data_IF_612579766921
#
_entry.id   IF_612579766921
#
_cell.length_a   1.000
_cell.length_b   1.000
_cell.length_c   1.000
_cell.angle_alpha   90.00
_cell.angle_beta   90.00
_cell.angle_gamma   90.00
#
_symmetry.space_group_name_H-M   'P 1'
#
loop_
_entity.id
_entity.type
_entity.pdbx_description
1 polymer ?
#
# COMPACT_ATOMS: atom_id res chain seq x y z
N UNK A 1 -4.32 -0.01 -11.30
CA UNK A 1 -3.29 -0.89 -10.66
C UNK A 1 -3.44 -2.35 -9.86
N UNK A 2 -2.85 -3.15 -10.65
CA UNK A 2 -3.21 -4.74 -10.57
C UNK A 2 -2.39 -4.80 -8.65
N UNK A 3 -2.34 -5.75 -8.09
CA UNK A 3 -1.76 -5.97 -6.70
C UNK A 3 -0.51 -6.63 -6.75
N UNK A 4 0.16 -7.13 -7.80
CA UNK A 4 1.30 -7.49 -7.85
C UNK A 4 2.09 -5.84 -8.51
N UNK A 5 1.78 -5.19 -9.60
CA UNK A 5 2.39 -3.91 -9.69
C UNK A 5 2.68 -2.87 -8.18
N UNK A 6 1.22 -2.77 -7.74
CA UNK A 6 1.48 -2.30 -6.26
C UNK A 6 2.71 -2.75 -5.18
N UNK A 7 2.31 -4.40 -5.07
CA UNK A 7 3.93 -4.90 -4.55
C UNK A 7 5.13 -4.52 -5.27
N UNK A 8 5.36 -4.42 -6.10
CA UNK A 8 6.66 -3.95 -6.61
C UNK A 8 6.55 -2.26 -6.70
N UNK A 9 5.96 -1.49 -6.57
CA UNK A 9 5.80 -0.38 -6.05
C UNK A 9 5.94 0.12 -4.80
N UNK A 10 5.58 -0.71 -3.60
CA UNK A 10 5.93 -0.16 -2.39
C UNK A 10 7.06 -0.98 -2.55
N UNK A 11 7.54 -2.13 -2.72
CA UNK A 11 9.22 -2.49 -2.69
C UNK A 11 9.91 -1.40 -2.79
N UNK A 12 9.38 -0.53 -4.45
CA UNK A 12 10.59 0.73 -4.82
C UNK A 12 10.11 1.78 -3.83
N UNK A 13 9.26 2.28 -3.43
CA UNK A 13 9.07 3.09 -2.46
C UNK A 13 9.99 2.53 -0.85
N UNK A 14 9.94 1.89 -0.67
CA UNK A 14 10.39 1.64 0.62
C UNK A 14 11.75 1.37 0.63
N UNK A 15 12.43 0.45 0.06
CA UNK A 15 13.90 0.65 -0.49
C UNK A 15 14.47 1.61 -0.42
N UNK A 16 14.47 3.30 -0.74
CA UNK A 16 14.41 4.17 -1.26
C UNK A 16 13.78 5.35 -0.37
N UNK A 17 13.45 4.72 0.71
CA UNK A 17 12.72 5.59 2.03
C UNK A 17 13.92 6.00 3.12
N UNK A 18 14.70 6.77 3.28
CA UNK A 18 15.44 7.18 4.82
C UNK A 18 15.12 6.32 6.02
N UNK A 19 13.73 6.32 5.98
CA UNK A 19 13.68 6.13 7.27
C UNK A 19 13.25 3.62 7.55
N UNK A 20 13.31 3.39 6.44
CA UNK A 20 13.34 2.21 5.80
C UNK A 20 14.28 1.83 6.54
N UNK A 21 14.42 0.50 6.89
CA UNK A 21 15.75 -0.60 7.50
C UNK A 21 15.72 -2.03 6.45
N UNK A 22 14.48 -1.88 5.61
CA UNK A 22 14.88 -2.82 4.78
C UNK A 22 12.70 -3.35 4.21
N UNK A 23 13.01 -3.81 3.28
CA UNK A 23 11.93 -4.23 2.30
C UNK A 23 12.11 -5.84 1.76
N UNK A 24 10.92 -6.43 1.50
CA UNK A 24 11.30 -7.75 0.77
C UNK A 24 9.46 -8.00 0.47
N UNK A 25 9.18 -9.07 -0.20
CA UNK A 25 8.00 -9.28 -1.03
C UNK A 25 7.75 -10.74 0.21
N UNK A 26 6.47 -10.77 0.76
CA UNK A 26 5.85 -11.87 1.23
C UNK A 26 6.23 -13.42 1.12
N UNK A 27 6.47 -13.42 -0.49
CA UNK A 27 7.06 -14.62 -1.10
C UNK A 27 8.56 -15.25 -0.34
N UNK A 28 8.99 -13.45 -0.76
CA UNK A 28 10.49 -13.73 -0.48
C UNK A 28 10.73 -14.24 1.20
N UNK A 29 9.42 -13.92 2.13
CA UNK A 29 10.01 -14.33 3.21
C UNK A 29 9.15 -15.74 3.77
N UNK A 30 9.13 -16.37 2.84
CA UNK A 30 8.06 -17.92 2.63
C UNK A 30 7.13 -17.69 3.08
N UNK A 31 6.24 -16.75 2.96
CA UNK A 31 4.69 -17.15 3.04
C UNK A 31 4.33 -16.45 1.29
N UNK A 32 4.11 -18.01 1.27
CA UNK A 32 3.33 -18.17 -0.36
C UNK A 32 1.64 -18.51 -0.14
N UNK A 33 0.82 -18.30 0.64
CA UNK A 33 -0.68 -18.24 0.82
C UNK A 33 -0.94 -16.69 0.46
N UNK A 34 -0.41 -15.58 0.29
CA UNK A 34 -0.36 -14.35 0.05
C UNK A 34 0.87 -13.96 -1.03
N UNK A 35 0.11 -14.49 -1.89
CA UNK A 35 0.53 -13.86 -3.18
C UNK A 35 1.57 -12.70 -3.68
N UNK A 36 0.56 -11.65 -3.21
CA UNK A 36 0.95 -10.01 -3.11
C UNK A 36 1.01 -9.26 -1.13
N UNK A 37 2.29 -9.05 -1.60
CA UNK A 37 2.85 -8.43 -0.15
C UNK A 37 3.86 -7.66 0.08
N UNK A 38 4.19 -7.42 1.06
CA UNK A 38 5.87 -7.27 1.40
C UNK A 38 5.75 -7.28 2.90
N UNK A 39 7.20 -7.38 3.41
CA UNK A 39 7.83 -7.31 4.80
C UNK A 39 8.47 -5.98 4.95
N UNK A 40 7.77 -4.94 5.67
CA UNK A 40 8.84 -3.67 5.90
C UNK A 40 9.19 -3.73 7.64
N UNK A 41 10.56 -2.81 7.17
CA UNK A 41 11.33 -3.07 8.63
C UNK A 41 11.57 -1.82 8.64
N UNK A 42 11.59 -1.21 9.59
CA UNK A 42 11.52 -0.11 10.48
C UNK A 42 12.21 0.12 12.23
N UNK A 43 13.19 0.24 12.25
CA UNK A 43 14.12 0.08 13.37
C UNK A 43 14.34 -1.25 13.37
N UNK A 44 13.32 -1.63 15.13
CA UNK A 44 13.67 -2.91 15.49
C UNK A 44 11.79 -3.39 14.81
N UNK A 45 10.91 -2.79 14.47
CA UNK A 45 9.71 -3.27 14.00
C UNK A 45 9.76 -3.85 12.62
N UNK A 46 9.35 -4.97 12.72
CA UNK A 46 8.98 -5.55 11.28
C UNK A 46 7.46 -5.72 11.15
N UNK A 47 6.85 -5.31 10.02
CA UNK A 47 5.60 -5.68 10.01
C UNK A 47 4.99 -5.98 8.31
N UNK A 48 4.35 -7.21 8.34
CA UNK A 48 3.75 -7.77 7.56
C UNK A 48 2.66 -7.26 6.58
N UNK A 49 2.64 -7.16 5.34
CA UNK A 49 1.44 -6.50 4.89
C UNK A 49 0.83 -7.27 3.58
N UNK A 50 -0.41 -7.46 3.64
CA UNK A 50 -1.09 -8.41 2.60
C UNK A 50 -1.58 -7.53 1.75
N UNK A 51 -1.43 -7.52 0.20
CA UNK A 51 -2.25 -6.78 -0.77
C UNK A 51 -3.04 -7.77 -1.72
N UNK A 52 -4.81 -6.91 -1.07
CA UNK A 52 -5.75 -7.46 -2.12
C UNK A 52 -6.19 -6.09 -3.04
N UNK A 53 -6.68 -6.66 -4.15
CA UNK A 53 -7.21 -5.94 -5.77
C UNK A 53 -8.46 -6.00 -5.45
N UNK A 54 -9.28 -4.80 -5.49
CA UNK A 54 -10.52 -4.58 -6.01
C UNK A 54 -10.61 -3.93 -7.30
N UNK A 55 -11.30 -4.64 -8.21
CA UNK A 55 -11.71 -4.22 -10.08
C UNK A 55 -12.65 -2.63 -9.60
N UNK A 56 -12.23 -2.09 -10.47
CA UNK A 56 -13.64 -0.92 -10.56
C UNK A 56 -14.88 -1.37 -10.50
N UNK A 57 -15.84 -0.47 -9.71
CA UNK A 57 -17.38 -0.86 -10.21
C UNK A 57 -17.83 -1.24 -12.08
N UNK A 58 -18.36 -2.59 -12.39
CA UNK A 58 -18.87 -2.87 -13.41
C UNK A 58 -17.43 -3.25 -14.53
N UNK A 59 -16.45 -3.64 -13.93
CA UNK A 59 -15.21 -4.39 -14.30
C UNK A 59 -15.28 -5.56 -14.41
N UNK A 60 -14.97 -6.10 -16.03
CA UNK A 60 -14.64 -7.42 -15.31
C UNK A 60 -13.42 -7.94 -15.53
N UNK A 61 -13.08 -9.06 -14.55
CA UNK A 61 -11.57 -9.76 -14.98
C UNK A 61 -10.77 -9.72 -16.30
N UNK A 62 -11.96 -10.48 -17.20
CA UNK A 62 -11.49 -10.52 -18.41
C UNK A 62 -12.10 -9.05 -18.99
N UNK A 63 -10.76 -8.89 -19.86
CA UNK A 63 -10.64 -7.44 -20.61
C UNK A 63 -10.07 -6.10 -19.72
N UNK A 64 -10.21 -6.42 -18.53
CA UNK A 64 -9.02 -5.08 -17.51
C UNK A 64 -7.90 -5.01 -18.00
N UNK A 65 -7.60 -3.99 -19.13
CA UNK A 65 -6.21 -4.25 -19.10
C UNK A 65 -5.71 -2.92 -17.85
N UNK A 66 -4.74 -3.42 -17.15
CA UNK A 66 -4.59 -2.31 -16.01
C UNK A 66 -3.25 -0.58 -16.43
N UNK A 67 -4.22 -0.35 -17.65
CA UNK A 67 -4.00 1.22 -17.71
C UNK A 67 -4.03 2.32 -16.89
N UNK A 68 -2.55 2.58 -16.45
CA UNK A 68 -2.66 3.70 -15.57
C UNK A 68 -3.79 5.09 -15.82
N UNK A 69 -4.06 4.75 -14.99
CA UNK A 69 -5.41 6.38 -15.00
C UNK A 69 -4.48 7.23 -13.93
N UNK A 70 -3.93 8.25 -14.99
CA UNK A 70 -3.58 9.52 -13.75
C UNK A 70 -4.05 10.55 -13.31
N UNK A 71 -4.34 11.31 -12.12
CA UNK A 71 -4.89 12.42 -11.95
C UNK A 71 -4.23 13.28 -10.81
N UNK A 72 -4.81 14.04 -10.43
CA UNK A 72 -4.02 14.54 -9.03
C UNK A 72 -3.39 14.29 -7.96
N UNK A 73 -2.11 13.51 -7.82
CA UNK A 73 -1.56 12.84 -6.70
C UNK A 73 -2.13 13.17 -5.14
N UNK A 74 -2.60 12.53 -4.17
CA UNK A 74 -2.47 12.21 -3.06
C UNK A 74 -1.71 13.69 -2.78
N UNK A 75 -2.03 14.52 -1.88
CA UNK A 75 -1.31 15.83 -1.23
C UNK A 75 -0.11 15.18 -0.77
N UNK A 76 0.83 15.24 -0.20
CA UNK A 76 2.37 15.23 0.65
C UNK A 76 2.15 15.35 1.55
N UNK A 77 1.84 14.36 2.36
CA UNK A 77 1.69 14.74 4.09
C UNK A 77 3.38 15.42 4.92
N UNK A 78 2.76 14.31 5.91
CA UNK A 78 4.10 14.96 6.67
C UNK A 78 5.06 13.34 6.90
N UNK A 79 6.21 13.63 6.37
CA UNK A 79 6.98 12.52 6.10
C UNK A 79 7.04 11.34 6.95
N UNK A 80 7.51 10.11 6.57
CA UNK A 80 7.33 9.04 7.57
C UNK A 80 8.69 9.08 8.23
N UNK A 81 7.84 8.57 9.65
CA UNK A 81 9.19 8.47 10.66
C UNK A 81 9.18 7.83 11.68
N UNK A 82 10.73 6.89 12.05
CA UNK A 82 11.05 6.05 12.58
C UNK A 82 10.13 5.44 13.61
N UNK A 83 9.64 6.85 14.26
CA UNK A 83 8.42 6.18 15.42
C UNK A 83 7.28 6.30 15.32
N UNK A 84 6.30 6.32 14.37
CA UNK A 84 5.24 5.98 13.23
C UNK A 84 4.79 4.80 13.79
N UNK A 85 3.91 4.16 14.13
CA UNK A 85 2.81 3.06 13.77
C UNK A 85 3.08 2.43 12.48
N UNK A 86 3.26 1.08 12.15
CA UNK A 86 3.12 0.56 10.66
C UNK A 86 2.71 0.79 9.43
N UNK A 87 1.29 1.30 9.98
CA UNK A 87 0.50 2.00 9.02
C UNK A 87 0.44 3.43 8.64
N UNK A 88 0.36 4.32 9.84
CA UNK A 88 0.54 5.42 9.69
C UNK A 88 2.57 5.84 9.16
N UNK A 89 2.82 5.10 9.19
CA UNK A 89 4.71 4.72 8.40
C UNK A 89 4.11 4.42 7.23
N UNK A 90 3.11 3.68 6.38
CA UNK A 90 3.29 3.38 5.02
C UNK A 90 2.42 4.03 4.76
N UNK A 91 1.21 4.71 5.35
CA UNK A 91 0.29 5.46 4.26
C UNK A 91 1.01 7.16 4.58
N UNK A 92 1.93 7.42 5.28
CA UNK A 92 2.84 8.46 5.12
C UNK A 92 4.07 8.17 3.55
N UNK A 93 4.86 7.31 3.53
CA UNK A 93 4.95 6.56 2.81
C UNK A 93 4.75 6.97 1.56
N UNK A 94 3.54 6.31 1.14
CA UNK A 94 2.51 6.15 0.03
C UNK A 94 2.51 7.60 -1.02
N UNK A 95 2.07 8.72 0.28
CA UNK A 95 1.49 9.91 0.41
C UNK A 95 2.50 10.31 -0.32
N UNK A 96 3.77 10.28 0.59
CA UNK A 96 5.03 11.04 -0.18
C UNK A 96 5.98 10.56 -1.66
N UNK A 97 5.28 9.38 -2.27
CA UNK A 97 5.71 8.66 -3.06
C UNK A 97 5.28 9.57 -4.44
N UNK A 98 4.02 10.53 -4.07
CA UNK A 98 3.26 11.07 -5.06
C UNK A 98 2.76 10.45 -6.10
N UNK A 99 2.10 9.71 -5.67
CA UNK A 99 1.71 8.80 -7.53
C UNK A 99 0.53 9.19 -8.04
N UNK A 100 0.88 9.69 -9.63
CA UNK A 100 -0.11 10.25 -9.82
C UNK A 100 -1.73 9.20 -10.59
N UNK A 101 -1.08 7.73 -9.62
CA UNK A 101 -2.43 7.07 -10.14
C UNK A 101 -3.51 6.96 -8.79
N UNK A 102 -2.60 7.51 -7.60
CA UNK A 102 -3.36 6.84 -6.40
C UNK A 102 -4.06 8.35 -6.13
N UNK A 103 -5.58 8.40 -5.80
CA UNK A 103 -6.30 9.28 -6.17
C UNK A 103 -6.64 9.27 -4.15
N UNK A 104 -6.49 8.08 -3.25
CA UNK A 104 -6.64 8.37 -1.80
C UNK A 104 -6.30 7.53 -1.22
N UNK A 105 -5.38 7.71 0.17
CA UNK A 105 -4.68 6.25 0.84
C UNK A 105 -5.41 7.10 2.31
N UNK A 106 -6.05 5.90 2.78
CA UNK A 106 -7.49 6.34 4.13
C UNK A 106 -6.93 5.02 4.69
N UNK A 107 -6.60 5.09 6.19
CA UNK A 107 -5.90 4.24 7.53
C UNK A 107 -7.11 4.15 7.79
N UNK A 108 -7.59 2.52 7.88
CA UNK A 108 -8.54 1.98 8.72
C UNK A 108 -8.81 2.05 10.17
N UNK A 109 -7.28 2.37 10.68
CA UNK A 109 -7.25 2.88 12.71
C UNK A 109 -7.94 4.10 12.53
N UNK A 110 -8.19 4.90 11.82
CA UNK A 110 -8.19 6.48 11.74
C UNK A 110 -10.20 6.39 11.70
N UNK A 111 -10.96 5.58 11.18
CA UNK A 111 -12.26 5.63 10.82
C UNK A 111 -12.94 5.72 12.27
N UNK A 112 -13.85 5.65 11.99
CA UNK A 112 -15.15 6.14 13.20
C UNK A 112 -15.63 4.91 13.75
N UNK A 113 -15.51 3.72 12.78
CA UNK A 113 -15.87 2.33 13.18
C UNK A 113 -14.41 1.58 13.21
N UNK A 114 -13.43 2.43 13.67
CA UNK A 114 -12.34 1.63 14.16
C UNK A 114 -12.10 0.14 13.94
N UNK A 115 -11.90 0.01 12.81
CA UNK A 115 -11.49 -1.77 13.05
C UNK A 115 -10.91 -1.93 13.99
N UNK A 116 -10.73 -3.57 14.66
CA UNK A 116 -9.86 -3.70 15.77
C UNK A 116 -8.45 -4.39 14.31
N UNK A 117 -8.33 -3.96 13.19
CA UNK A 117 -7.44 -4.25 12.57
C UNK A 117 -6.40 -3.05 11.81
N UNK A 118 -5.39 -3.53 12.06
CA UNK A 118 -4.31 -2.22 11.36
C UNK A 118 -4.19 -2.45 9.74
N UNK A 119 -4.45 -1.69 9.10
CA UNK A 119 -5.08 -1.23 7.74
C UNK A 119 -5.01 -0.30 7.02
N UNK A 120 -4.48 -0.33 5.59
CA UNK A 120 -5.33 0.74 4.71
C UNK A 120 -5.80 0.19 3.05
N UNK A 121 -6.87 1.31 2.85
CA UNK A 121 -7.49 1.05 1.30
C UNK A 121 -6.52 2.29 0.84
N UNK A 122 -6.01 2.08 -0.13
CA UNK A 122 -5.67 2.72 -1.63
C UNK A 122 -7.13 3.05 -2.66
N UNK A 123 -7.49 3.81 -3.22
CA UNK A 123 -8.28 4.00 -3.92
C UNK A 123 -7.78 4.73 -5.04
N UNK A 124 -7.37 4.46 -6.13
CA UNK A 124 -6.67 4.25 -7.76
C UNK A 124 -7.49 5.60 -8.76
N UNK A 125 -6.81 6.41 -9.22
CA UNK A 125 -7.97 6.95 -10.21
C UNK A 125 -8.78 6.79 -11.36
N UNK A 126 -8.67 5.15 -11.42
CA UNK A 126 -9.03 4.20 -12.54
C UNK A 126 -10.83 3.36 -11.48
N UNK A 127 -10.60 4.17 -10.13
CA UNK A 127 -11.90 3.50 -10.06
C UNK A 127 -11.34 1.99 -9.05
N UNK A 128 -10.39 1.39 -9.55
CA UNK A 128 -9.81 0.08 -8.58
C UNK A 128 -8.92 0.78 -7.63
N UNK A 129 -9.67 -0.07 -6.22
CA UNK A 129 -9.18 -0.17 -5.03
C UNK A 129 -7.77 -1.46 -4.47
N UNK A 130 -6.69 -1.35 -3.83
CA UNK A 130 -5.44 -2.11 -3.37
C UNK A 130 -6.16 -2.07 -1.40
N UNK A 131 -6.21 -2.85 -1.18
CA UNK A 131 -6.53 -3.00 0.59
C UNK A 131 -5.52 -4.09 0.96
N UNK A 132 -4.59 -3.11 2.12
CA UNK A 132 -3.33 -3.51 2.49
C UNK A 132 -3.67 -3.56 4.32
N UNK A 133 -3.63 -5.08 4.09
CA UNK A 133 -3.70 -5.19 5.85
C UNK A 133 -2.31 -5.78 6.56
N UNK A 134 -2.49 -5.48 7.58
CA UNK A 134 -1.00 -5.60 8.34
C UNK A 134 -1.62 -7.02 9.60
N UNK A 135 -0.75 -7.98 9.32
CA UNK A 135 -0.69 -9.05 10.24
C UNK A 135 0.14 -9.35 11.24
#
# INVERSE_FOLDING_TARGET
MRPQRFSDFVVDIVKNSPTADGVRTLAESGDTKHPFGVVITVGTTESQWQFTGQLPEGAKHEGFLDEPSTGTPVPAGEPPRKTDSPEAWLAAALAQAASPEIASVERWSTQPEAASQTGLTLTFHNGARIFARAY
#
